data_IF_221211552223
#
_entry.id   IF_221211552223
#
_cell.length_a   1.000
_cell.length_b   1.000
_cell.length_c   1.000
_cell.angle_alpha   90.00
_cell.angle_beta   90.00
_cell.angle_gamma   90.00
#
_symmetry.space_group_name_H-M   'P 1'
#
loop_
_entity.id
_entity.type
_entity.pdbx_description
1 polymer ?
#
# COMPACT_ATOMS: atom_id res chain seq x y z
N UNK A 1 -10.00 0.60 42.92
CA UNK A 1 -9.41 1.22 41.70
C UNK A 1 -9.92 1.34 40.21
N UNK A 2 -10.52 2.57 39.93
CA UNK A 2 -11.49 2.28 38.31
C UNK A 2 -10.48 3.88 38.41
N UNK A 3 -9.57 3.28 37.16
CA UNK A 3 -9.12 4.04 36.30
C UNK A 3 -9.92 4.99 35.10
N UNK A 4 -9.53 6.62 35.18
CA UNK A 4 -10.49 7.24 34.78
C UNK A 4 -10.73 6.95 33.54
N UNK A 5 -12.46 7.26 33.50
CA UNK A 5 -12.66 7.48 32.01
C UNK A 5 -12.39 8.93 31.46
N UNK A 6 -11.71 8.35 29.89
CA UNK A 6 -11.34 9.88 29.20
C UNK A 6 -12.48 10.76 29.02
N UNK A 7 -12.69 11.84 28.66
CA UNK A 7 -13.34 12.16 28.67
C UNK A 7 -13.81 12.62 27.05
N UNK A 8 -15.10 12.70 26.89
CA UNK A 8 -15.47 12.45 25.40
C UNK A 8 -15.16 14.03 24.70
N UNK A 9 -14.01 13.78 23.84
CA UNK A 9 -13.30 15.63 23.42
C UNK A 9 -14.39 15.42 21.79
N UNK A 10 -15.25 16.92 22.76
CA UNK A 10 -15.91 17.92 21.63
C UNK A 10 -15.13 18.61 21.63
N UNK A 11 -14.60 18.48 20.05
CA UNK A 11 -14.01 19.68 19.03
C UNK A 11 -14.67 19.43 17.71
N UNK A 12 -15.42 19.66 17.20
CA UNK A 12 -16.46 19.96 16.12
C UNK A 12 -15.22 21.28 15.45
N UNK A 13 -14.28 21.11 14.94
CA UNK A 13 -13.38 21.82 13.99
C UNK A 13 -13.03 21.71 12.94
N UNK A 14 -13.69 21.78 11.60
CA UNK A 14 -13.34 21.58 10.44
C UNK A 14 -11.82 21.54 9.97
N UNK A 15 -10.75 20.43 9.67
CA UNK A 15 -9.39 20.75 9.67
C UNK A 15 -8.78 20.07 10.63
N UNK A 16 -8.44 19.73 11.19
CA UNK A 16 -7.43 18.84 12.06
C UNK A 16 -7.54 18.46 13.04
N UNK A 17 -8.54 17.08 13.18
CA UNK A 17 -8.17 16.34 14.37
C UNK A 17 -7.44 15.77 14.68
N UNK A 18 -6.63 16.20 15.72
CA UNK A 18 -5.09 15.24 16.35
C UNK A 18 -5.18 14.16 16.20
N UNK A 19 -4.07 13.48 15.87
CA UNK A 19 -3.82 11.70 15.90
C UNK A 19 -3.58 11.36 17.35
N UNK A 20 -4.12 10.60 18.08
CA UNK A 20 -4.32 10.39 19.60
C UNK A 20 -3.17 9.40 19.50
N UNK A 21 -2.61 8.85 20.54
CA UNK A 21 -1.65 7.74 20.53
C UNK A 21 -1.71 6.70 20.70
N UNK A 22 -3.05 6.32 20.99
CA UNK A 22 -3.92 5.10 20.67
C UNK A 22 -4.22 4.79 19.06
N UNK A 23 -5.10 5.91 18.56
CA UNK A 23 -5.07 5.92 17.05
C UNK A 23 -3.75 5.47 16.24
N UNK A 24 -2.37 6.04 16.60
CA UNK A 24 -1.21 5.64 16.07
C UNK A 24 -0.99 4.17 16.29
N UNK A 25 -0.83 4.11 18.26
CA UNK A 25 -0.44 2.69 18.29
C UNK A 25 -1.52 2.04 17.24
N UNK A 26 -3.12 1.96 17.19
CA UNK A 26 -3.12 1.10 16.55
C UNK A 26 -3.32 0.94 15.28
N UNK A 27 -2.96 2.25 14.59
CA UNK A 27 -2.94 2.27 13.38
C UNK A 27 -1.70 1.67 12.40
N UNK A 28 -0.62 1.57 13.59
CA UNK A 28 1.02 0.66 13.44
C UNK A 28 0.28 -1.23 13.73
N UNK A 29 -0.16 -1.26 13.70
CA UNK A 29 -0.80 -2.71 14.05
C UNK A 29 -1.04 -2.85 13.15
N UNK A 30 -2.64 -2.31 12.97
CA UNK A 30 -3.43 -2.63 11.72
C UNK A 30 -2.53 -2.61 10.38
N UNK A 31 -1.43 -1.90 10.16
CA UNK A 31 -0.63 -1.64 8.99
C UNK A 31 0.30 -2.66 8.89
N UNK A 32 0.74 -3.43 10.09
CA UNK A 32 1.43 -4.57 10.27
C UNK A 32 0.83 -6.09 9.92
N UNK A 33 -0.63 -5.74 10.25
CA UNK A 33 -1.42 -6.76 9.97
C UNK A 33 -1.85 -7.33 8.58
N UNK A 34 -1.85 -8.75 7.91
CA UNK A 34 -2.76 -9.06 7.33
C UNK A 34 -4.16 -8.50 6.82
N UNK A 35 -4.55 -7.18 6.75
CA UNK A 35 -6.12 -6.87 6.98
C UNK A 35 -6.06 -6.45 5.61
N UNK A 36 -6.83 -6.51 4.72
CA UNK A 36 -7.73 -5.28 3.92
C UNK A 36 -7.50 -4.01 4.04
N UNK A 37 -7.30 -2.74 3.37
CA UNK A 37 -7.57 -1.35 3.44
C UNK A 37 -8.93 -0.97 4.50
N UNK A 38 -9.77 -1.44 3.34
CA UNK A 38 -10.86 -0.96 3.91
C UNK A 38 -11.33 -1.31 5.23
N UNK A 39 -10.87 -2.46 5.87
CA UNK A 39 -10.98 -2.89 7.23
C UNK A 39 -10.41 -2.26 8.41
N UNK A 40 -9.12 -1.50 7.76
CA UNK A 40 -8.54 -0.51 8.58
C UNK A 40 -9.19 0.83 8.43
N UNK A 41 -9.82 1.37 7.65
CA UNK A 41 -11.11 2.21 7.40
C UNK A 41 -12.01 2.45 8.34
N UNK A 42 -12.68 1.09 8.37
CA UNK A 42 -13.56 0.92 9.48
C UNK A 42 -13.18 0.61 10.80
N UNK A 43 -12.11 0.38 11.16
CA UNK A 43 -11.75 0.74 12.78
C UNK A 43 -11.21 1.92 12.79
N UNK A 44 -11.67 3.14 11.93
CA UNK A 44 -11.09 4.87 12.43
C UNK A 44 -12.55 5.26 11.77
N UNK A 45 -13.64 5.25 12.49
CA UNK A 45 -15.08 6.00 11.98
C UNK A 45 -15.03 7.36 11.88
N UNK A 46 -13.68 8.21 12.47
CA UNK A 46 -13.63 9.32 12.35
C UNK A 46 -12.62 9.92 11.47
N UNK A 47 -11.82 9.24 10.81
CA UNK A 47 -10.93 9.40 9.56
C UNK A 47 -11.27 9.20 8.29
N UNK A 48 -11.15 10.39 7.32
CA UNK A 48 -11.03 9.57 6.04
C UNK A 48 -9.83 8.28 5.51
N UNK A 49 -10.37 8.41 4.48
CA UNK A 49 -9.22 6.98 4.05
C UNK A 49 -8.39 7.87 3.68
N UNK A 50 -8.03 9.22 3.07
CA UNK A 50 -6.94 9.94 2.48
C UNK A 50 -5.92 10.36 3.96
N UNK A 51 -6.96 10.85 5.18
CA UNK A 51 -6.07 10.76 6.21
C UNK A 51 -4.96 10.04 7.06
N UNK A 52 -5.93 8.57 6.58
CA UNK A 52 -5.16 7.20 7.11
C UNK A 52 -4.07 7.37 6.18
N UNK A 53 -4.16 7.48 5.07
CA UNK A 53 -2.89 7.11 4.33
C UNK A 53 -1.60 7.86 4.32
N UNK A 54 -2.21 9.46 4.58
CA UNK A 54 -1.47 10.24 4.89
C UNK A 54 -0.45 10.07 5.63
N UNK A 55 -1.03 9.79 7.17
CA UNK A 55 -0.64 10.00 8.51
C UNK A 55 0.25 8.20 8.64
N UNK A 56 -0.14 6.88 7.63
CA UNK A 56 0.68 6.27 7.22
C UNK A 56 2.41 6.19 7.14
N UNK A 57 1.77 7.07 5.84
CA UNK A 57 2.85 7.67 5.26
C UNK A 57 3.80 8.56 5.84
N UNK A 58 3.50 9.40 6.40
CA UNK A 58 4.31 10.16 7.56
C UNK A 58 4.90 9.26 8.57
N UNK A 59 4.56 8.19 9.01
CA UNK A 59 4.79 7.49 10.21
C UNK A 59 5.94 6.20 9.56
N UNK A 60 6.14 6.32 7.85
CA UNK A 60 6.95 5.54 7.57
C UNK A 60 6.46 3.91 7.26
N UNK A 61 4.49 4.08 7.78
CA UNK A 61 4.09 2.41 7.82
C UNK A 61 3.72 1.83 6.45
N UNK A 62 4.36 0.65 5.76
CA UNK A 62 4.04 -0.18 4.59
C UNK A 62 3.22 -1.28 4.79
N UNK A 63 2.36 -1.04 4.27
CA UNK A 63 1.40 -2.71 4.06
C UNK A 63 2.34 -3.66 3.47
N UNK A 64 1.82 -4.78 3.98
CA UNK A 64 1.95 -6.19 3.58
C UNK A 64 0.81 -6.46 2.82
N UNK A 65 0.77 -5.81 1.25
CA UNK A 65 -0.56 -6.30 0.63
C UNK A 65 -0.33 -7.94 0.51
N UNK A 66 -1.70 -8.02 -0.16
CA UNK A 66 -1.55 -9.68 -0.68
C UNK A 66 -1.05 -9.80 -2.08
N UNK A 67 -0.28 -10.26 -2.54
CA UNK A 67 0.55 -9.86 -4.07
C UNK A 67 -1.12 -9.64 -5.48
N UNK A 68 -1.10 -8.39 -5.45
CA UNK A 68 -1.68 -8.32 -6.32
C UNK A 68 -1.13 -8.53 -8.00
N UNK A 69 -2.09 -8.90 -8.48
CA UNK A 69 -1.31 -9.39 -9.83
C UNK A 69 -0.28 -7.79 -10.64
N UNK A 70 0.56 -8.25 -11.16
CA UNK A 70 1.97 -7.25 -11.60
C UNK A 70 1.03 -7.29 -12.93
N UNK A 71 0.90 -5.90 -13.70
CA UNK A 71 0.52 -5.70 -14.82
C UNK A 71 1.95 -5.27 -15.53
N UNK A 72 2.08 -5.56 -16.72
CA UNK A 72 3.34 -5.96 -17.57
C UNK A 72 2.54 -5.09 -18.85
N UNK A 73 3.87 -4.22 -19.21
CA UNK A 73 4.29 -3.53 -20.17
C UNK A 73 5.31 -3.87 -21.38
N UNK A 74 5.76 -4.06 -22.64
CA UNK A 74 6.62 -3.43 -23.50
C UNK A 74 6.76 -2.51 -23.87
N UNK A 75 7.85 -1.85 -24.00
CA UNK A 75 8.40 -0.63 -25.00
C UNK A 75 9.40 -0.59 -25.73
N UNK A 76 9.24 -0.14 -26.84
CA UNK A 76 10.04 -0.23 -27.65
C UNK A 76 10.96 0.77 -27.70
N UNK A 77 12.36 0.72 -27.57
CA UNK A 77 13.37 2.30 -27.43
C UNK A 77 14.11 1.69 -28.41
N UNK A 78 14.23 1.60 -30.01
CA UNK A 78 15.02 1.59 -31.07
C UNK A 78 14.71 -0.11 -31.46
N UNK A 79 15.74 -0.83 -31.17
CA UNK A 79 15.94 -2.23 -31.11
C UNK A 79 15.58 -2.40 -29.95
N UNK A 80 15.37 -2.42 -29.14
CA UNK A 80 15.46 -3.22 -27.89
C UNK A 80 14.04 -2.89 -27.11
N UNK A 81 13.61 -3.95 -26.43
CA UNK A 81 12.68 -4.29 -26.25
C UNK A 81 12.46 -4.43 -24.61
N UNK A 82 11.95 -3.39 -23.73
CA UNK A 82 11.66 -3.36 -22.07
C UNK A 82 10.98 -4.00 -21.86
N UNK A 83 10.34 -4.87 -20.81
CA UNK A 83 9.87 -5.32 -19.93
C UNK A 83 9.68 -4.63 -18.75
N UNK A 84 8.15 -3.78 -18.90
CA UNK A 84 8.00 -3.27 -17.77
C UNK A 84 7.17 -3.39 -16.81
N UNK A 85 7.59 -4.02 -15.79
CA UNK A 85 6.26 -4.34 -14.58
C UNK A 85 5.67 -3.48 -13.70
N UNK A 86 4.54 -3.45 -13.48
CA UNK A 86 3.93 -2.18 -12.19
C UNK A 86 3.39 -3.59 -11.39
N UNK A 87 4.28 -3.05 -10.05
CA UNK A 87 3.87 -3.34 -8.67
C UNK A 87 2.52 -3.30 -8.14
N UNK A 88 1.58 -4.68 -8.42
CA UNK A 88 0.66 -4.24 -7.93
C UNK A 88 0.51 -3.68 -6.38
N UNK A 89 1.02 -3.34 -5.83
CA UNK A 89 1.08 -3.51 -4.37
C UNK A 89 1.26 -1.54 -4.18
N UNK A 90 2.41 -1.16 -4.76
CA UNK A 90 2.56 0.40 -4.51
C UNK A 90 2.65 0.92 -5.88
N UNK A 91 2.26 0.51 -7.22
CA UNK A 91 2.06 0.97 -8.65
C UNK A 91 3.32 1.68 -8.83
N UNK A 92 4.69 1.40 -8.58
CA UNK A 92 5.28 1.77 -9.02
C UNK A 92 6.40 0.96 -10.55
N UNK A 93 6.86 1.62 -11.57
CA UNK A 93 7.12 0.76 -12.34
C UNK A 93 8.38 0.04 -12.22
N UNK A 94 8.91 -0.96 -12.73
CA UNK A 94 10.00 -1.66 -12.32
C UNK A 94 10.73 -2.23 -13.79
N UNK A 95 11.54 -1.90 -14.56
CA UNK A 95 12.28 -3.00 -15.28
C UNK A 95 12.67 -4.35 -15.16
N UNK A 96 12.41 -5.29 -16.12
CA UNK A 96 12.73 -6.44 -15.68
C UNK A 96 13.43 -7.01 -16.95
N UNK A 97 14.86 -7.93 -16.55
CA UNK A 97 15.56 -8.93 -18.28
C UNK A 97 15.35 -10.39 -17.84
N UNK A 98 14.60 -10.43 -16.89
CA UNK A 98 14.36 -11.88 -16.89
C UNK A 98 12.56 -12.42 -16.07
N UNK A 99 11.57 -13.14 -16.89
CA UNK A 99 10.21 -13.21 -16.26
C UNK A 99 10.00 -14.75 -15.55
N UNK A 100 11.47 -15.35 -15.68
CA UNK A 100 11.66 -17.17 -15.51
C UNK A 100 11.19 -17.23 -13.92
N UNK A 101 11.30 -16.16 -12.88
CA UNK A 101 10.96 -16.68 -11.57
C UNK A 101 9.47 -16.55 -10.58
N UNK A 102 8.72 -16.21 -11.71
CA UNK A 102 7.29 -16.27 -11.25
C UNK A 102 6.89 -15.44 -10.24
N UNK A 103 7.95 -14.54 -8.97
CA UNK A 103 7.55 -13.26 -8.70
C UNK A 103 8.53 -12.25 -9.17
N UNK A 104 8.68 -11.44 -8.72
CA UNK A 104 9.30 -10.11 -8.31
C UNK A 104 9.22 -9.47 -7.19
N UNK A 105 10.31 -8.73 -6.75
CA UNK A 105 10.14 -7.96 -5.60
C UNK A 105 10.68 -6.63 -5.96
N UNK A 106 9.62 -5.73 -5.36
CA UNK A 106 9.76 -4.57 -5.50
C UNK A 106 10.48 -3.60 -4.95
N UNK A 107 11.57 -2.92 -6.30
CA UNK A 107 12.81 -1.87 -5.64
C UNK A 107 12.27 -0.66 -5.02
N UNK A 108 10.93 -0.72 -4.51
CA UNK A 108 10.34 0.46 -3.66
C UNK A 108 10.14 0.41 -2.59
N UNK A 109 8.64 -0.68 -2.85
CA UNK A 109 8.02 -1.57 -1.43
C UNK A 109 8.65 -2.68 -0.71
N UNK A 110 9.63 -3.06 -1.13
CA UNK A 110 10.38 -4.80 -0.74
C UNK A 110 9.09 -6.19 -1.19
N UNK A 111 7.89 -5.54 -1.97
CA UNK A 111 7.00 -6.14 -1.68
C UNK A 111 7.10 -7.45 -3.20
N UNK A 112 7.09 -8.87 -2.35
CA UNK A 112 6.63 -9.33 -3.54
C UNK A 112 5.52 -9.77 -4.62
N UNK A 113 5.80 -9.71 -5.84
CA UNK A 113 4.66 -9.10 -6.58
C UNK A 113 4.87 -10.50 -7.92
N UNK A 114 3.75 -10.75 -7.59
CA UNK A 114 3.63 -12.70 -8.68
C UNK A 114 3.89 -11.60 -10.13
N UNK A 115 4.54 -12.15 -11.01
CA UNK A 115 4.69 -11.73 -12.43
C UNK A 115 3.33 -12.78 -12.91
N UNK A 116 2.67 -11.88 -14.09
CA UNK A 116 1.88 -12.95 -14.30
C UNK A 116 2.42 -13.76 -15.93
N UNK A 117 1.52 -15.44 -15.83
CA UNK A 117 2.17 -16.61 -16.51
C UNK A 117 2.45 -15.79 -17.79
N UNK A 118 3.47 -16.66 -18.48
CA UNK A 118 4.19 -16.09 -19.74
C UNK A 118 2.98 -16.13 -21.11
N UNK A 119 1.65 -16.84 -20.79
CA UNK A 119 0.63 -16.78 -21.45
C UNK A 119 -0.33 -15.10 -21.55
N UNK A 120 0.13 -14.17 -19.93
CA UNK A 120 -0.33 -13.37 -19.92
C UNK A 120 0.13 -11.99 -21.32
N UNK A 121 -0.15 -11.81 -22.29
CA UNK A 121 0.47 -11.31 -23.57
C UNK A 121 0.57 -9.77 -23.03
N UNK A 122 2.30 -9.18 -22.55
CA UNK A 122 2.48 -7.87 -21.73
C UNK A 122 1.21 -6.91 -23.13
N UNK A 123 1.33 -5.74 -22.72
CA UNK A 123 0.65 -4.71 -23.57
C UNK A 123 2.19 -4.04 -23.81
N UNK A 124 1.99 -3.80 -25.70
CA UNK A 124 2.40 -3.17 -26.23
C UNK A 124 2.29 -1.54 -26.43
N UNK A 125 3.34 -0.92 -25.39
CA UNK A 125 2.94 0.78 -26.35
C UNK A 125 3.00 1.16 -27.43
#
# INVERSE_FOLDING_TARGET
MVKASHPPDISAVRGLRRWTREEIERLKALYASDIPFEEIVKAFPGRSPNAIRLKASRLGLRRLHPPAEAKSLIVQEGDVERLLVKCGVCGHWMEVEDADRGFILCERCGSPCSLPEADAKPRRC
#
